data_IF_152655706454
#
_entry.id   IF_152655706454
#
_cell.length_a   1.000
_cell.length_b   1.000
_cell.length_c   1.000
_cell.angle_alpha   90.00
_cell.angle_beta   90.00
_cell.angle_gamma   90.00
#
_symmetry.space_group_name_H-M   'P 1'
#
loop_
_entity.id
_entity.type
_entity.pdbx_description
1 polymer ?
#
# COMPACT_ATOMS: atom_id res chain seq x y z
N UNK A 1 12.39 0.62 -11.59
CA UNK A 1 11.77 -0.71 -9.81
C UNK A 1 12.69 -1.24 -9.09
N UNK A 2 13.32 -1.84 -9.99
CA UNK A 2 14.62 -2.53 -9.12
C UNK A 2 15.27 -1.53 -7.95
N UNK A 3 15.47 -0.35 -7.66
CA UNK A 3 16.30 0.95 -7.25
C UNK A 3 15.35 0.65 -5.81
N UNK A 4 13.82 1.26 -6.04
CA UNK A 4 13.26 1.02 -5.17
C UNK A 4 12.63 -0.04 -4.22
N UNK A 5 13.36 -1.59 -5.06
CA UNK A 5 12.46 -2.41 -3.88
C UNK A 5 13.95 -3.00 -3.49
N UNK A 6 15.83 -2.57 -3.47
CA UNK A 6 16.29 -3.17 -3.02
C UNK A 6 16.25 -1.54 -2.17
N UNK A 7 15.86 -0.32 -2.03
CA UNK A 7 16.09 0.42 -0.97
C UNK A 7 14.88 -0.37 0.09
N UNK A 8 13.95 -0.22 -0.24
CA UNK A 8 12.98 -1.16 0.74
C UNK A 8 13.33 -2.29 1.64
N UNK A 9 13.99 -3.12 0.64
CA UNK A 9 15.05 -4.53 1.44
C UNK A 9 15.82 -3.57 2.53
N UNK A 10 16.70 -2.83 2.06
CA UNK A 10 17.63 -2.03 2.75
C UNK A 10 17.20 -1.49 3.95
N UNK A 11 16.44 -0.75 3.96
CA UNK A 11 15.34 0.03 5.07
C UNK A 11 13.97 -0.12 5.50
N UNK A 12 13.37 -1.38 5.68
CA UNK A 12 12.22 -1.51 5.82
C UNK A 12 11.13 -0.65 6.27
N UNK A 13 12.20 0.34 7.28
CA UNK A 13 11.26 1.14 7.44
C UNK A 13 11.20 3.01 6.62
N UNK A 14 11.79 2.57 5.30
CA UNK A 14 11.93 3.70 4.34
C UNK A 14 10.52 3.88 3.73
N UNK A 15 9.80 4.61 4.50
CA UNK A 15 7.80 4.52 3.98
C UNK A 15 7.82 5.18 2.69
N UNK A 16 8.55 6.14 2.39
CA UNK A 16 8.60 6.83 1.02
C UNK A 16 9.50 5.58 0.34
N UNK A 17 10.45 5.24 0.18
CA UNK A 17 10.72 4.23 -1.10
C UNK A 17 9.67 3.57 -1.40
N UNK A 18 8.67 2.67 0.06
CA UNK A 18 8.06 1.51 0.04
C UNK A 18 6.70 2.23 -1.14
N UNK A 19 5.96 3.35 -0.49
CA UNK A 19 4.94 4.04 -1.03
C UNK A 19 5.09 4.34 -2.47
N UNK A 20 6.58 4.59 -3.01
CA UNK A 20 7.03 5.06 -4.47
C UNK A 20 6.85 3.61 -4.82
N UNK A 21 7.30 2.65 -4.95
CA UNK A 21 7.63 1.13 -4.83
C UNK A 21 5.94 0.57 -5.21
N UNK A 22 4.72 0.90 -4.15
CA UNK A 22 3.08 0.40 -4.51
C UNK A 22 2.91 1.14 -5.64
N UNK A 23 3.54 2.34 -6.15
CA UNK A 23 2.80 2.99 -7.25
C UNK A 23 2.98 2.72 -8.79
N UNK A 24 4.17 2.19 -8.67
CA UNK A 24 4.92 1.97 -9.50
C UNK A 24 4.95 0.00 -10.33
N UNK A 25 4.29 -0.57 -8.91
CA UNK A 25 3.28 -1.83 -8.91
C UNK A 25 2.06 -1.69 -9.28
N UNK A 26 1.32 -0.34 -9.01
CA UNK A 26 0.22 -0.46 -9.38
C UNK A 26 0.10 -0.06 -11.03
N UNK A 27 0.76 0.83 -11.45
CA UNK A 27 1.19 1.03 -13.06
C UNK A 27 1.65 -0.25 -13.93
N UNK A 28 1.79 -0.93 -13.30
CA UNK A 28 1.91 -2.58 -13.92
C UNK A 28 0.79 -3.25 -13.61
N UNK A 29 0.13 -3.05 -13.17
CA UNK A 29 -1.27 -4.26 -12.48
C UNK A 29 -1.45 -4.91 -11.65
N UNK A 30 -0.34 -5.12 -11.18
CA UNK A 30 0.49 -5.66 -9.78
C UNK A 30 -0.57 -5.10 -8.24
N UNK A 31 -1.97 -5.26 -8.61
CA UNK A 31 -2.51 -4.81 -7.59
C UNK A 31 -2.16 -5.43 -6.17
N UNK A 32 -2.52 -6.76 -5.96
CA UNK A 32 -2.29 -7.48 -4.12
C UNK A 32 -0.65 -7.07 -3.94
N UNK A 33 0.44 -6.77 -4.69
CA UNK A 33 1.93 -6.67 -4.11
C UNK A 33 1.54 -5.23 -3.83
N UNK A 34 0.51 -4.19 -4.56
CA UNK A 34 0.12 -2.80 -3.94
C UNK A 34 -0.07 -2.99 -2.15
N UNK A 35 -1.06 -3.29 -2.45
CA UNK A 35 -1.23 -4.18 -0.92
C UNK A 35 -0.54 -4.70 0.00
N UNK A 36 0.48 -4.90 -0.06
CA UNK A 36 1.21 -5.27 0.49
C UNK A 36 2.31 -4.50 0.80
N UNK A 37 2.64 -3.36 0.29
CA UNK A 37 3.24 -2.04 0.53
C UNK A 37 2.50 -1.23 1.72
N UNK A 38 1.22 -0.60 1.11
CA UNK A 38 0.93 0.46 1.42
C UNK A 38 0.02 0.01 2.88
N UNK A 39 0.06 -1.48 3.00
CA UNK A 39 -0.60 -1.91 4.39
C UNK A 39 0.20 -2.08 5.36
N UNK A 40 1.45 -2.15 4.93
CA UNK A 40 3.00 -2.36 6.40
C UNK A 40 2.94 -1.48 6.34
N UNK A 41 3.07 -0.17 5.09
CA UNK A 41 3.26 1.21 6.29
C UNK A 41 2.09 1.64 6.69
N UNK A 42 0.97 1.62 6.82
CA UNK A 42 -0.19 1.67 8.01
C UNK A 42 -0.26 1.15 9.00
N UNK A 43 0.12 -0.08 9.02
CA UNK A 43 0.42 -0.76 10.40
C UNK A 43 1.83 -0.82 11.14
N UNK A 44 2.76 -0.26 10.45
CA UNK A 44 3.84 0.47 11.01
C UNK A 44 3.96 1.46 11.73
N UNK A 45 3.05 2.64 10.49
CA UNK A 45 3.39 3.87 10.41
C UNK A 45 1.68 4.32 10.22
N UNK A 46 1.00 4.38 10.82
CA UNK A 46 -0.56 4.75 10.76
C UNK A 46 -0.42 6.32 9.91
N UNK A 47 0.17 7.18 10.67
CA UNK A 47 0.41 9.07 10.69
C UNK A 47 1.45 9.32 9.71
N UNK A 48 2.00 8.19 9.38
CA UNK A 48 2.69 9.01 7.87
C UNK A 48 2.31 9.72 6.71
N UNK A 49 2.98 10.55 6.52
CA UNK A 49 2.41 11.46 5.88
C UNK A 49 1.10 11.81 5.56
N UNK A 50 0.39 12.09 6.76
CA UNK A 50 -0.79 12.58 7.13
C UNK A 50 -1.75 11.60 6.63
N UNK A 51 -1.54 10.41 7.08
CA UNK A 51 -2.31 9.42 6.46
C UNK A 51 -2.22 8.97 5.40
N UNK A 52 -1.39 9.41 4.47
CA UNK A 52 -0.78 8.96 3.17
C UNK A 52 -0.90 7.54 2.80
N UNK A 53 -0.39 7.06 3.01
CA UNK A 53 -0.81 4.96 3.19
C UNK A 53 -2.37 5.00 2.76
N UNK A 54 -3.33 5.40 3.77
CA UNK A 54 -4.63 4.99 3.94
C UNK A 54 -4.92 5.68 3.08
N UNK A 55 -5.01 7.16 2.94
CA UNK A 55 -5.98 7.74 1.71
C UNK A 55 -5.67 7.18 0.10
N UNK A 56 -4.03 7.04 0.11
CA UNK A 56 -3.79 6.16 -1.24
C UNK A 56 -4.73 4.93 -1.43
N UNK A 57 -5.13 4.09 -0.10
CA UNK A 57 -5.20 2.56 -0.57
C UNK A 57 -6.77 3.23 -0.95
N UNK A 58 -7.57 4.20 -0.70
CA UNK A 58 -9.09 4.49 -0.87
C UNK A 58 -9.49 5.04 -2.18
N UNK A 59 -8.23 5.67 -2.50
CA UNK A 59 -8.02 6.20 -3.66
C UNK A 59 -7.93 4.46 -4.62
N UNK A 60 -7.47 4.00 -4.28
CA UNK A 60 -6.93 2.88 -5.50
C UNK A 60 -8.64 2.04 -5.44
N UNK A 61 -8.92 1.87 -4.11
CA UNK A 61 -9.67 1.07 -4.36
C UNK A 61 -11.24 1.81 -4.85
N UNK A 62 -11.50 2.79 -5.05
CA UNK A 62 -12.47 3.68 -5.55
C UNK A 62 -11.71 3.61 -7.21
N UNK A 63 -11.02 3.20 -7.62
CA UNK A 63 -10.27 2.91 -9.02
C UNK A 63 -9.86 1.77 -9.28
N UNK A 64 -10.16 0.86 -8.41
CA UNK A 64 -10.62 -0.42 -8.84
C UNK A 64 -11.84 -0.77 -9.02
N UNK A 65 -12.69 -0.33 -8.61
CA UNK A 65 -14.15 -0.82 -8.17
C UNK A 65 -13.98 -1.71 -6.75
N UNK A 66 -15.44 -1.90 -6.78
CA UNK A 66 -16.20 -2.13 -5.15
C UNK A 66 -16.04 -3.89 -5.06
N UNK A 67 -16.14 -4.23 -6.55
CA UNK A 67 -16.11 -5.71 -6.71
C UNK A 67 -14.39 -6.61 -7.20
N UNK A 68 -12.91 -5.17 -7.06
CA UNK A 68 -11.98 -6.07 -7.74
C UNK A 68 -11.66 -6.96 -6.66
N UNK A 69 -10.71 -7.59 -6.73
CA UNK A 69 -10.14 -9.02 -5.65
C UNK A 69 -9.88 -7.93 -4.90
N UNK A 70 -8.95 -7.64 -5.79
CA UNK A 70 -7.87 -6.51 -4.92
C UNK A 70 -8.87 -5.56 -3.72
N UNK A 71 -9.54 -4.84 -4.24
CA UNK A 71 -10.26 -4.06 -3.41
C UNK A 71 -11.45 -4.65 -2.11
N UNK A 72 -11.57 -5.88 -2.59
CA UNK A 72 -11.95 -6.62 -1.54
C UNK A 72 -11.12 -7.05 -0.52
N UNK A 73 -9.85 -8.00 -0.80
CA UNK A 73 -9.09 -8.20 0.05
C UNK A 73 -8.37 -7.16 0.70
N UNK A 74 -8.11 -5.60 0.06
CA UNK A 74 -7.85 -4.24 0.83
C UNK A 74 -8.23 -3.76 1.66
N UNK A 75 -9.31 -3.79 1.82
CA UNK A 75 -10.58 -3.32 2.54
C UNK A 75 -10.83 -4.20 3.80
N UNK A 76 -10.64 -5.40 3.67
CA UNK A 76 -10.76 -6.35 5.09
C UNK A 76 -9.59 -6.35 5.71
N UNK A 77 -8.34 -6.42 4.99
CA UNK A 77 -6.78 -6.07 5.35
C UNK A 77 -6.68 -5.18 6.19
N UNK A 78 -7.47 -3.62 5.77
CA UNK A 78 -6.70 -2.66 6.09
C UNK A 78 -7.76 -2.78 7.53
N UNK A 79 -9.18 -3.11 7.49
CA UNK A 79 -9.85 -2.96 8.56
C UNK A 79 -9.56 -3.50 9.48
N UNK A 80 -8.30 -4.60 9.41
CA UNK A 80 -8.13 -5.66 10.36
C UNK A 80 -6.92 -5.06 11.43
N UNK A 81 -6.43 -3.91 10.57
CA UNK A 81 -4.85 -2.90 10.87
C UNK A 81 -5.78 -2.43 12.04
N UNK A 82 -6.84 -1.25 11.25
CA UNK A 82 -7.24 -0.21 11.74
C UNK A 82 -8.14 -0.59 13.28
N UNK A 83 -8.63 -2.23 13.54
CA UNK A 83 -9.59 -2.02 14.39
C UNK A 83 -9.13 -3.08 15.17
N UNK A 84 -7.83 -3.90 14.95
CA UNK A 84 -7.35 -4.79 15.79
C UNK A 84 -7.35 -4.59 16.85
#
# INVERSE_FOLDING_TARGET
MAELEKKVASNPLDHQARFDLALALNNKGRRLEVLDHLLEIVRRDRKWNDDGARRQLVQLFEAWGPTDEATVAGRRRLSSILFA
#
